data_IF_775794967333
#
_entry.id   IF_775794967333
#
_cell.length_a   1.000
_cell.length_b   1.000
_cell.length_c   1.000
_cell.angle_alpha   90.00
_cell.angle_beta   90.00
_cell.angle_gamma   90.00
#
_symmetry.space_group_name_H-M   'P 1'
#
loop_
_entity.id
_entity.type
_entity.pdbx_description
1 polymer ?
#
# COMPACT_ATOMS: atom_id res chain seq x y z
N UNK A 1 -4.61 -16.34 -4.86
CA UNK A 1 -3.65 -15.68 -6.05
C UNK A 1 -2.28 -16.06 -6.09
N UNK A 2 -1.72 -16.95 -6.70
CA UNK A 2 -0.11 -16.97 -6.89
C UNK A 2 0.38 -16.31 -8.35
N UNK A 3 0.65 -15.13 -8.47
CA UNK A 3 0.97 -14.69 -9.57
C UNK A 3 2.96 -14.66 -9.55
N UNK A 4 3.17 -14.76 -10.69
CA UNK A 4 4.60 -14.52 -10.98
C UNK A 4 5.31 -13.54 -10.40
N UNK A 5 5.02 -12.08 -10.40
CA UNK A 5 5.20 -11.71 -9.26
C UNK A 5 5.67 -10.64 -8.13
N UNK A 6 4.61 -11.80 -7.55
CA UNK A 6 4.62 -11.90 -6.11
C UNK A 6 5.88 -13.05 -5.83
N UNK A 7 6.15 -14.09 -6.33
CA UNK A 7 7.40 -15.04 -6.22
C UNK A 7 8.58 -14.42 -6.56
N UNK A 8 8.70 -13.41 -7.61
CA UNK A 8 9.72 -12.93 -7.75
C UNK A 8 10.67 -11.94 -6.75
N UNK A 9 9.34 -11.03 -6.18
CA UNK A 9 9.23 -10.22 -4.76
C UNK A 9 9.97 -11.07 -3.27
N UNK A 10 9.34 -12.41 -3.20
CA UNK A 10 9.75 -13.39 -2.17
C UNK A 10 10.81 -13.58 -2.42
N UNK A 11 11.61 -13.77 -3.30
CA UNK A 11 12.48 -14.23 -3.73
C UNK A 11 14.16 -12.74 -3.48
N UNK A 12 13.69 -11.98 -3.88
CA UNK A 12 14.87 -10.58 -3.17
C UNK A 12 14.35 -10.26 -1.86
N UNK A 13 13.03 -10.19 -1.40
CA UNK A 13 13.02 -10.49 0.25
C UNK A 13 14.07 -11.30 0.87
N UNK A 14 13.61 -12.61 0.61
CA UNK A 14 14.34 -13.69 1.20
C UNK A 14 15.76 -13.68 0.65
N UNK A 15 16.43 -12.92 -0.05
CA UNK A 15 17.99 -12.83 -0.57
C UNK A 15 18.38 -11.49 0.41
N UNK A 16 17.28 -10.58 0.47
CA UNK A 16 18.03 -9.56 1.65
C UNK A 16 17.58 -9.86 2.97
N UNK A 17 16.81 -10.62 3.27
CA UNK A 17 17.19 -11.22 4.61
C UNK A 17 17.89 -12.21 4.80
N UNK A 18 18.47 -13.01 3.77
CA UNK A 18 19.94 -13.89 4.15
C UNK A 18 21.17 -12.89 4.33
N UNK A 19 20.79 -11.87 3.81
CA UNK A 19 22.11 -10.97 3.60
C UNK A 19 22.65 -10.39 4.74
N UNK A 20 21.20 -10.39 5.96
CA UNK A 20 21.48 -9.57 7.41
C UNK A 20 21.84 -11.10 8.19
N UNK A 21 21.61 -12.28 7.47
CA UNK A 21 21.85 -13.54 8.42
C UNK A 21 20.50 -13.93 9.35
N UNK A 22 19.38 -13.35 8.66
CA UNK A 22 17.99 -13.78 8.78
C UNK A 22 17.56 -15.39 8.02
N UNK A 23 17.23 -15.93 7.72
CA UNK A 23 16.95 -17.34 7.15
C UNK A 23 15.49 -17.65 7.46
N UNK A 24 14.62 -17.14 6.21
CA UNK A 24 13.39 -17.51 6.11
C UNK A 24 13.24 -18.10 4.96
N UNK A 25 11.98 -19.55 4.93
CA UNK A 25 11.31 -20.49 3.70
C UNK A 25 11.00 -19.23 2.38
N UNK A 26 11.09 -19.51 1.35
CA UNK A 26 10.63 -18.76 0.37
C UNK A 26 8.83 -18.84 0.25
N UNK A 27 7.92 -19.64 0.86
CA UNK A 27 6.57 -19.85 1.12
C UNK A 27 6.10 -18.83 2.21
N UNK A 28 6.97 -18.86 3.27
CA UNK A 28 7.02 -17.68 4.54
C UNK A 28 7.13 -15.73 4.01
N UNK A 29 8.15 -16.05 3.18
CA UNK A 29 8.31 -14.94 2.67
C UNK A 29 6.79 -14.25 1.44
N UNK A 30 6.45 -15.34 0.62
CA UNK A 30 5.21 -15.19 0.33
C UNK A 30 4.16 -15.03 1.14
N UNK A 31 4.02 -15.29 1.82
CA UNK A 31 3.05 -15.29 2.86
C UNK A 31 2.91 -14.13 3.04
N UNK A 32 4.01 -13.37 3.84
CA UNK A 32 4.12 -11.93 4.23
C UNK A 32 3.93 -11.06 3.31
N UNK A 33 4.58 -11.16 1.86
CA UNK A 33 3.97 -10.61 1.11
C UNK A 33 2.53 -10.48 0.42
N UNK A 34 2.09 -11.41 0.28
CA UNK A 34 0.54 -11.42 0.26
C UNK A 34 -0.30 -10.85 1.46
N UNK A 35 -0.40 -11.15 2.55
CA UNK A 35 -0.52 -10.13 3.64
C UNK A 35 -0.07 -8.70 3.33
N UNK A 36 1.16 -8.15 3.12
CA UNK A 36 1.40 -6.38 3.03
C UNK A 36 0.60 -6.30 1.96
N UNK A 37 0.52 -7.04 0.94
CA UNK A 37 -0.41 -6.72 -0.23
C UNK A 37 -1.93 -6.47 -0.24
N UNK A 38 -2.32 -7.03 0.47
CA UNK A 38 -3.91 -7.57 0.54
C UNK A 38 -4.36 -6.11 2.12
N UNK A 39 -3.41 -5.84 2.85
CA UNK A 39 -3.47 -4.96 3.62
C UNK A 39 -3.14 -3.41 2.47
N UNK A 40 -2.22 -3.14 2.21
CA UNK A 40 -2.05 -1.99 0.72
C UNK A 40 -3.42 -1.89 0.27
N UNK A 41 -3.87 -2.76 -0.47
CA UNK A 41 -5.00 -2.83 -1.82
C UNK A 41 -6.40 -2.21 -0.25
N UNK A 42 -6.27 -2.80 0.69
CA UNK A 42 -7.62 -2.15 1.67
C UNK A 42 -7.42 -1.14 2.29
N UNK A 43 -6.13 -0.71 2.45
CA UNK A 43 -5.88 0.78 2.84
C UNK A 43 -6.12 1.89 1.50
N UNK A 44 -5.68 1.23 0.43
CA UNK A 44 -5.82 2.46 -0.64
C UNK A 44 -7.81 2.67 -1.13
N UNK A 45 -8.00 1.56 -0.94
CA UNK A 45 -9.17 1.28 -0.99
C UNK A 45 -10.23 2.04 -0.34
N UNK A 46 -9.84 2.60 0.97
CA UNK A 46 -10.50 2.90 1.93
C UNK A 46 -9.95 4.49 2.11
N UNK A 47 -8.91 5.03 1.47
CA UNK A 47 -8.36 6.02 1.15
C UNK A 47 -9.33 6.84 -0.16
N UNK A 48 -9.51 5.75 -1.44
CA UNK A 48 -10.44 6.10 -1.89
C UNK A 48 -11.79 6.62 -2.01
N UNK A 49 -12.57 5.63 -1.42
CA UNK A 49 -13.96 5.93 -0.59
C UNK A 49 -13.90 7.65 0.21
N UNK A 50 -12.73 7.62 1.32
CA UNK A 50 -12.89 8.78 1.47
C UNK A 50 -12.61 10.16 0.65
N UNK A 51 -11.95 9.80 -0.47
CA UNK A 51 -11.66 11.02 -0.75
C UNK A 51 -12.69 11.09 -2.11
N UNK A 52 -13.85 10.60 -2.22
CA UNK A 52 -14.83 10.31 -2.53
C UNK A 52 -16.17 11.08 -1.86
N UNK A 53 -16.34 10.15 -0.98
CA UNK A 53 -16.82 10.65 0.22
C UNK A 53 -17.05 12.44 0.81
N UNK A 54 -15.59 12.58 1.07
CA UNK A 54 -15.39 14.39 0.87
C UNK A 54 -16.01 15.46 0.95
N UNK A 55 -16.55 16.18 1.04
CA UNK A 55 -17.15 17.50 0.54
C UNK A 55 -16.28 18.10 0.30
N UNK A 56 -16.44 18.28 -1.00
CA UNK A 56 -15.43 19.44 -1.69
C UNK A 56 -15.86 20.75 -1.30
N UNK A 57 -14.54 21.19 -0.16
CA UNK A 57 -14.76 22.20 0.75
C UNK A 57 -14.41 23.35 -0.17
N UNK A 58 -15.53 24.13 -0.46
CA UNK A 58 -15.20 25.36 -1.94
C UNK A 58 -13.91 26.03 -0.90
N UNK A 59 -12.97 26.01 -1.66
CA UNK A 59 -11.28 27.27 -1.43
C UNK A 59 -12.46 28.34 -1.18
N UNK A 60 -12.55 29.22 0.13
CA UNK A 60 -12.90 30.35 0.61
C UNK A 60 -12.90 31.69 -0.69
N UNK A 61 -14.07 31.82 -1.08
CA UNK A 61 -13.82 33.10 -1.89
C UNK A 61 -14.51 34.39 -0.63
N UNK A 62 -13.36 34.14 -0.19
CA UNK A 62 -13.06 36.18 0.28
C UNK A 62 -12.41 37.10 -0.62
N UNK A 63 -14.35 37.21 -1.14
CA UNK A 63 -14.31 38.48 -1.86
C UNK A 63 -14.97 39.44 -0.73
N UNK A 64 -13.58 40.26 -0.55
CA UNK A 64 -14.28 41.65 0.43
C UNK A 64 -14.96 42.53 -0.66
N UNK A 65 -16.04 42.89 -0.12
CA UNK A 65 -16.55 44.31 -1.28
C UNK A 65 -15.85 45.60 0.05
N UNK A 66 -15.24 46.83 -0.98
CA UNK A 66 -15.08 47.65 -0.48
C UNK A 66 -16.47 48.83 -0.38
N UNK A 67 -16.63 49.47 0.77
CA UNK A 67 -17.50 50.06 0.80
C UNK A 67 -17.35 51.24 -0.08
#
# INVERSE_FOLDING_TARGET
>A
MRGPVTTAMAMLLQQDLRSRGHYLELGDCEAVLAHVLDATARLSRRAAIAAVEMPLCPAGGATGEPS
#
